data_IF_808568127944
#
_entry.id   IF_808568127944
#
_cell.length_a   1.000
_cell.length_b   1.000
_cell.length_c   1.000
_cell.angle_alpha   90.00
_cell.angle_beta   90.00
_cell.angle_gamma   90.00
#
_symmetry.space_group_name_H-M   'P 1'
#
loop_
_entity.id
_entity.type
_entity.pdbx_description
1 polymer ?
#
# COMPACT_ATOMS: atom_id res chain seq x y z
N UNK A 1 70.33 -38.96 -21.02
CA UNK A 1 70.00 -38.19 -20.15
C UNK A 1 69.14 -37.03 -20.12
N UNK A 2 68.17 -36.29 -20.25
CA UNK A 2 67.84 -34.67 -20.36
C UNK A 2 67.01 -34.57 -19.08
N UNK A 3 67.39 -33.73 -19.08
CA UNK A 3 66.69 -33.08 -17.95
C UNK A 3 65.73 -31.98 -18.20
N UNK A 4 64.36 -32.11 -17.96
CA UNK A 4 63.38 -31.52 -18.52
C UNK A 4 62.88 -31.03 -16.90
N UNK A 5 63.13 -29.07 -16.98
CA UNK A 5 62.96 -28.24 -15.63
C UNK A 5 61.61 -27.97 -15.59
N UNK A 6 61.15 -28.23 -15.05
CA UNK A 6 59.71 -28.14 -14.71
C UNK A 6 59.50 -26.59 -13.85
N UNK A 7 59.10 -25.75 -14.73
CA UNK A 7 58.85 -23.96 -14.22
C UNK A 7 57.85 -24.20 -13.22
N UNK A 8 58.13 -24.14 -12.03
CA UNK A 8 56.86 -23.69 -11.52
C UNK A 8 56.59 -22.51 -11.78
N UNK A 9 55.49 -22.02 -12.06
CA UNK A 9 54.95 -20.45 -12.33
C UNK A 9 54.22 -20.29 -10.80
N UNK A 10 55.02 -18.97 -10.65
CA UNK A 10 54.60 -18.60 -9.58
C UNK A 10 52.53 -18.06 -9.65
N UNK A 11 51.88 -18.82 -8.79
CA UNK A 11 50.77 -18.55 -8.90
C UNK A 11 50.70 -16.87 -8.14
N UNK A 12 50.54 -16.04 -8.60
CA UNK A 12 50.23 -14.38 -8.59
C UNK A 12 48.93 -14.48 -7.61
N UNK A 13 49.11 -14.22 -6.20
CA UNK A 13 47.58 -14.45 -5.58
C UNK A 13 47.46 -12.92 -5.28
N UNK A 14 46.51 -12.77 -6.83
CA UNK A 14 45.80 -11.33 -6.60
C UNK A 14 45.15 -11.49 -5.16
N UNK A 15 45.63 -10.52 -4.33
CA UNK A 15 44.08 -10.30 -3.11
C UNK A 15 42.76 -10.08 -3.79
N UNK A 16 41.51 -9.91 -2.98
CA UNK A 16 40.10 -9.46 -3.75
C UNK A 16 40.10 -8.32 -4.50
N UNK A 17 39.33 -8.74 -5.76
CA UNK A 17 38.80 -7.44 -6.22
C UNK A 17 37.75 -6.83 -5.70
N UNK A 18 37.61 -4.93 -6.33
CA UNK A 18 36.32 -4.99 -5.76
C UNK A 18 34.71 -5.42 -6.45
N UNK A 19 35.00 -5.63 -7.57
CA UNK A 19 33.67 -6.44 -8.26
C UNK A 19 33.26 -7.79 -8.09
N UNK A 20 34.68 -8.76 -7.71
CA UNK A 20 34.27 -9.71 -7.21
C UNK A 20 34.06 -10.04 -5.67
N UNK A 21 34.43 -9.68 -4.93
CA UNK A 21 34.39 -9.99 -3.51
C UNK A 21 33.72 -8.88 -2.89
N UNK A 22 33.57 -7.43 -3.16
CA UNK A 22 33.63 -6.45 -2.47
C UNK A 22 32.28 -6.15 -2.29
N UNK A 23 31.87 -5.74 -3.69
CA UNK A 23 30.94 -5.19 -4.43
C UNK A 23 29.77 -6.49 -4.23
N UNK A 24 29.54 -7.37 -3.90
CA UNK A 24 28.56 -8.59 -3.77
C UNK A 24 28.42 -8.19 -1.76
N UNK A 25 29.11 -7.66 -1.00
CA UNK A 25 29.34 -7.41 0.31
C UNK A 25 28.48 -6.03 0.41
N UNK A 26 28.76 -5.49 -0.08
CA UNK A 26 28.43 -4.31 -0.08
C UNK A 26 27.10 -3.83 -0.67
N UNK A 27 26.37 -4.87 -1.62
CA UNK A 27 25.27 -4.66 -2.42
C UNK A 27 24.07 -5.50 -1.23
N UNK A 28 25.00 -6.37 -0.69
CA UNK A 28 23.79 -7.06 0.74
C UNK A 28 23.35 -6.45 1.76
N UNK A 29 24.40 -5.78 1.89
CA UNK A 29 24.48 -5.04 3.66
C UNK A 29 24.66 -3.76 4.16
N UNK A 30 24.59 -3.13 2.78
CA UNK A 30 25.29 -1.16 2.56
C UNK A 30 24.35 -0.29 1.49
N UNK A 31 24.04 -0.91 0.50
CA UNK A 31 22.82 -0.52 -0.77
C UNK A 31 21.71 0.11 -0.32
N UNK A 32 21.20 -0.70 0.84
CA UNK A 32 19.68 -0.11 1.30
C UNK A 32 20.00 1.10 1.40
N UNK A 33 20.81 1.59 2.27
CA UNK A 33 21.12 3.04 2.93
C UNK A 33 21.97 4.01 2.22
N UNK A 34 22.90 3.22 1.48
CA UNK A 34 24.38 4.17 0.50
C UNK A 34 24.24 4.02 -0.43
N UNK A 35 23.08 3.99 -1.61
CA UNK A 35 22.83 3.93 -2.53
C UNK A 35 23.19 5.49 -3.05
N UNK A 36 23.32 5.48 -4.62
CA UNK A 36 22.69 6.89 -4.99
C UNK A 36 21.14 7.73 -4.85
N UNK A 37 20.12 6.91 -4.49
CA UNK A 37 19.23 6.59 -4.31
C UNK A 37 18.96 7.52 -2.67
N UNK A 38 19.57 6.71 -2.02
CA UNK A 38 19.22 6.70 -0.23
C UNK A 38 20.28 7.68 0.65
N UNK A 39 21.32 7.66 -0.13
CA UNK A 39 22.79 8.58 0.25
C UNK A 39 22.60 8.89 2.14
N UNK A 40 22.34 8.12 2.70
CA UNK A 40 22.44 8.51 4.15
C UNK A 40 23.77 9.02 4.33
N UNK A 41 23.91 10.00 5.21
CA UNK A 41 25.67 10.46 5.83
C UNK A 41 26.34 10.92 4.52
N UNK A 42 25.16 11.08 3.20
CA UNK A 42 26.37 11.68 2.62
C UNK A 42 27.14 10.79 1.59
N UNK A 43 27.52 9.28 1.99
CA UNK A 43 28.12 8.60 1.65
C UNK A 43 27.29 7.67 0.34
N UNK A 44 27.54 7.38 -0.82
CA UNK A 44 27.51 6.03 -2.16
C UNK A 44 28.55 5.11 -1.71
N UNK A 45 27.81 3.85 -1.99
CA UNK A 45 28.82 3.29 -1.88
C UNK A 45 28.05 2.04 -3.68
N UNK A 46 27.70 2.72 -4.29
CA UNK A 46 27.19 1.45 -5.52
C UNK A 46 27.96 1.68 -6.61
N UNK A 47 29.54 1.95 -6.74
CA UNK A 47 30.40 2.24 -7.16
C UNK A 47 32.19 2.61 -6.89
N UNK A 48 32.60 1.46 -7.30
CA UNK A 48 33.49 1.98 -7.01
C UNK A 48 34.55 3.70 -6.59
N UNK A 49 34.08 4.06 -7.78
CA UNK A 49 34.41 5.63 -7.99
C UNK A 49 33.68 6.11 -6.28
N UNK A 50 32.43 5.83 -6.33
CA UNK A 50 31.56 7.01 -5.34
C UNK A 50 32.05 6.50 -4.10
N UNK A 51 32.65 4.72 -3.54
CA UNK A 51 33.03 4.52 -1.97
C UNK A 51 34.30 5.42 -1.90
N UNK A 52 35.11 5.43 -2.85
CA UNK A 52 36.25 5.87 -2.49
C UNK A 52 36.32 7.41 -2.99
N UNK A 53 35.41 7.51 -2.87
CA UNK A 53 35.11 9.66 -3.04
C UNK A 53 34.77 10.14 -1.42
N UNK A 54 34.38 9.14 -0.44
CA UNK A 54 33.71 9.06 0.86
C UNK A 54 32.52 10.02 0.85
N UNK A 55 31.88 10.50 2.17
CA UNK A 55 30.45 10.90 2.32
C UNK A 55 31.08 12.05 3.17
N UNK A 56 29.54 12.73 3.88
CA UNK A 56 29.67 14.09 4.71
C UNK A 56 30.71 14.38 5.63
N UNK A 57 31.32 13.29 6.08
CA UNK A 57 32.54 13.25 6.94
C UNK A 57 33.95 12.80 6.39
N UNK A 58 34.20 13.08 5.03
CA UNK A 58 35.18 12.59 4.19
C UNK A 58 35.68 11.06 3.61
N UNK A 59 36.61 11.11 3.49
CA UNK A 59 37.03 9.47 3.23
C UNK A 59 36.49 8.50 4.03
N UNK A 60 36.15 7.49 3.60
CA UNK A 60 35.90 6.42 4.73
C UNK A 60 36.17 4.77 4.41
N UNK A 61 37.46 4.34 3.80
CA UNK A 61 38.81 4.09 3.46
C UNK A 61 40.41 4.68 2.77
N UNK A 62 40.89 4.29 3.70
CA UNK A 62 42.45 4.37 3.42
C UNK A 62 43.11 3.45 2.97
N UNK A 63 43.21 3.40 1.77
CA UNK A 63 44.14 2.55 0.74
C UNK A 63 45.65 2.04 1.18
N UNK A 64 45.38 0.46 1.71
CA UNK A 64 46.59 0.39 2.56
C UNK A 64 46.51 0.53 4.05
N UNK A 65 45.62 1.44 4.17
CA UNK A 65 45.35 0.82 6.03
C UNK A 65 44.48 0.88 6.22
N UNK A 66 43.94 -0.49 6.48
CA UNK A 66 42.17 -1.03 7.09
C UNK A 66 42.09 -0.75 8.01
N UNK A 67 42.90 -0.44 9.37
CA UNK A 67 42.71 -0.40 10.80
C UNK A 67 42.92 1.00 11.01
N UNK A 68 43.30 2.32 10.27
CA UNK A 68 42.39 3.80 10.25
C UNK A 68 41.63 3.74 9.35
N UNK A 69 40.86 2.83 8.40
CA UNK A 69 39.73 3.26 7.63
C UNK A 69 38.73 3.22 8.70
N UNK A 70 37.76 4.43 8.33
CA UNK A 70 36.38 4.71 9.26
C UNK A 70 35.60 3.75 8.72
N UNK A 71 35.09 3.06 7.57
CA UNK A 71 34.67 2.02 7.55
C UNK A 71 34.90 0.63 8.05
N UNK A 72 36.14 0.98 8.52
CA UNK A 72 36.59 -0.57 8.89
C UNK A 72 36.33 -0.45 10.50
N UNK A 73 36.24 0.85 11.16
CA UNK A 73 36.18 0.65 12.60
C UNK A 73 34.68 0.92 12.88
N UNK A 74 33.59 1.48 12.03
CA UNK A 74 32.45 1.48 12.04
C UNK A 74 31.44 -0.16 12.02
N UNK A 75 32.31 -1.05 11.24
CA UNK A 75 31.87 -1.90 11.12
C UNK A 75 32.21 -3.32 12.29
N UNK A 76 33.37 -2.99 12.91
CA UNK A 76 34.06 -3.75 14.35
C UNK A 76 33.22 -2.82 15.14
N UNK A 77 32.40 -1.94 15.24
CA UNK A 77 31.82 -0.90 16.60
C UNK A 77 32.66 -0.33 17.17
N UNK A 78 33.55 -0.08 17.04
CA UNK A 78 35.13 0.69 17.30
C UNK A 78 34.72 2.00 17.75
N UNK A 79 33.68 2.51 16.66
CA UNK A 79 33.33 4.20 16.21
C UNK A 79 31.49 4.01 16.52
N UNK A 80 30.83 4.55 17.06
CA UNK A 80 29.21 5.01 16.75
C UNK A 80 28.93 5.86 15.56
N UNK A 81 27.78 5.40 14.80
CA UNK A 81 27.63 4.17 14.91
C UNK A 81 27.64 3.29 14.50
N UNK A 82 27.33 2.24 15.01
CA UNK A 82 28.11 0.71 14.66
C UNK A 82 27.56 0.16 12.99
N UNK A 83 27.88 0.18 12.03
CA UNK A 83 26.88 -0.64 10.98
C UNK A 83 27.11 -1.83 10.27
N UNK A 84 26.48 -2.66 10.23
CA UNK A 84 25.00 -2.06 9.76
C UNK A 84 24.36 -0.81 10.78
N UNK A 85 23.51 0.22 10.56
CA UNK A 85 22.71 0.34 11.78
C UNK A 85 21.57 -0.52 11.87
N UNK A 86 21.00 -0.66 13.16
CA UNK A 86 19.95 -1.62 13.68
C UNK A 86 19.74 -2.92 13.16
N UNK A 87 21.17 -3.62 12.66
CA UNK A 87 21.27 -4.92 12.17
C UNK A 87 22.08 -5.26 12.99
N UNK A 88 22.41 -6.97 12.51
CA UNK A 88 23.31 -7.78 13.03
C UNK A 88 24.62 -7.06 12.23
N UNK A 89 25.79 -7.93 13.24
CA UNK A 89 27.03 -7.67 12.61
C UNK A 89 27.06 -8.19 11.08
N UNK A 90 27.85 -7.40 10.28
CA UNK A 90 28.40 -8.33 9.23
C UNK A 90 29.56 -9.28 10.03
N UNK A 91 29.68 -11.00 8.89
CA UNK A 91 30.25 -11.81 9.68
C UNK A 91 31.44 -11.62 9.05
N UNK A 92 32.10 -11.94 10.40
CA UNK A 92 33.76 -11.66 10.58
C UNK A 92 34.65 -12.32 9.42
N UNK A 93 34.14 -13.42 8.72
CA UNK A 93 34.71 -13.51 7.36
C UNK A 93 34.51 -12.18 6.14
N UNK A 94 33.73 -11.42 6.30
CA UNK A 94 33.31 -10.41 5.09
C UNK A 94 33.93 -9.31 5.79
N UNK A 95 33.98 -9.03 6.94
CA UNK A 95 35.10 -7.89 7.55
C UNK A 95 36.76 -7.85 7.11
N UNK A 96 36.86 -9.57 7.54
CA UNK A 96 38.17 -9.89 7.02
C UNK A 96 38.42 -9.06 5.42
N UNK A 97 37.60 -9.93 4.96
CA UNK A 97 37.82 -10.07 3.11
C UNK A 97 37.94 -7.83 3.02
N UNK A 98 36.84 -7.62 3.59
CA UNK A 98 37.06 -5.90 2.95
C UNK A 98 38.00 -5.13 3.90
N UNK A 99 39.19 -5.85 4.73
CA UNK A 99 40.45 -5.79 5.93
C UNK A 99 41.21 -5.77 4.53
N UNK A 100 41.01 -6.88 4.23
CA UNK A 100 42.57 -7.80 3.19
C UNK A 100 42.59 -7.00 1.81
N UNK A 101 41.08 -6.68 1.50
CA UNK A 101 41.08 -5.60 0.10
C UNK A 101 41.82 -4.14 0.38
N UNK A 102 41.51 -3.70 1.69
CA UNK A 102 42.22 -2.03 1.83
C UNK A 102 43.31 -2.62 2.23
N UNK A 103 43.81 -3.30 2.85
CA UNK A 103 45.26 -3.63 3.09
C UNK A 103 45.98 -3.55 1.83
N UNK A 104 45.39 -4.50 0.99
CA UNK A 104 46.22 -4.53 -0.05
C UNK A 104 45.97 -3.13 -1.19
N UNK A 105 45.62 -2.17 -1.03
CA UNK A 105 45.62 -0.85 -1.49
C UNK A 105 43.87 -0.71 -2.02
N UNK A 106 43.06 -0.94 -1.76
CA UNK A 106 42.31 -1.17 -2.03
C UNK A 106 41.74 -0.79 -3.57
N UNK A 107 42.18 -2.06 -4.40
CA UNK A 107 42.27 -2.30 -6.04
C UNK A 107 41.12 -1.72 -6.43
N UNK A 108 40.77 -1.28 -7.46
CA UNK A 108 39.08 -1.14 -8.24
C UNK A 108 39.44 -1.97 -8.88
N UNK A 109 38.98 -2.14 -10.16
CA UNK A 109 38.65 -2.91 -11.33
C UNK A 109 40.14 -3.48 -12.01
N UNK A 110 39.87 -4.98 -12.32
CA UNK A 110 40.64 -5.52 -12.34
C UNK A 110 41.15 -4.82 -14.58
N UNK A 111 42.46 -4.88 -14.75
CA UNK A 111 42.54 -4.25 -15.75
C UNK A 111 41.56 -5.11 -16.96
N UNK A 112 40.77 -4.47 -17.72
CA UNK A 112 39.84 -5.29 -18.61
C UNK A 112 38.17 -5.88 -17.79
N UNK A 113 38.25 -5.16 -16.78
CA UNK A 113 36.88 -4.80 -15.80
C UNK A 113 35.90 -3.76 -16.52
N UNK A 114 34.92 -3.59 -16.96
CA UNK A 114 33.95 -2.62 -16.94
C UNK A 114 33.76 -2.29 -15.62
N UNK A 115 33.53 -0.03 -15.61
CA UNK A 115 33.12 0.24 -14.25
C UNK A 115 31.65 -0.05 -14.60
N UNK A 116 31.21 -1.26 -13.87
CA UNK A 116 29.79 -1.42 -13.69
C UNK A 116 29.13 -0.29 -12.36
N UNK A 117 28.27 0.38 -12.65
CA UNK A 117 27.53 0.76 -11.14
C UNK A 117 26.90 -0.93 -10.71
N UNK A 118 26.87 -0.79 -9.53
CA UNK A 118 26.37 -1.77 -9.10
C UNK A 118 24.99 -1.93 -9.00
N UNK A 119 24.01 -2.28 -10.23
CA UNK A 119 22.74 -2.26 -10.39
C UNK A 119 22.31 -3.38 -9.65
N UNK A 120 21.38 -2.78 -8.54
CA UNK A 120 20.96 -3.70 -7.72
C UNK A 120 20.49 -4.80 -8.33
N UNK A 121 20.81 -6.24 -7.62
CA UNK A 121 20.72 -7.24 -8.40
C UNK A 121 19.31 -7.35 -8.81
N UNK A 122 19.70 -8.01 -10.14
CA UNK A 122 18.57 -8.44 -10.99
C UNK A 122 17.93 -9.46 -10.29
N UNK A 123 17.07 -8.72 -9.18
CA UNK A 123 15.66 -9.72 -8.40
C UNK A 123 15.67 -10.62 -9.44
N UNK A 124 15.90 -12.26 -9.35
CA UNK A 124 15.16 -13.19 -10.42
C UNK A 124 14.04 -13.07 -10.51
N UNK A 125 13.44 -12.80 -11.95
CA UNK A 125 12.11 -12.75 -11.95
C UNK A 125 11.29 -14.04 -11.92
N UNK A 126 11.05 -14.55 -9.91
CA UNK A 126 10.53 -15.88 -9.56
C UNK A 126 9.17 -15.28 -9.73
N UNK A 127 9.15 -15.80 -11.22
CA UNK A 127 7.25 -16.33 -11.79
C UNK A 127 6.74 -17.41 -10.58
N UNK A 128 5.83 -17.00 -9.85
CA UNK A 128 5.13 -18.29 -9.38
C UNK A 128 4.70 -18.99 -9.79
N UNK A 129 4.78 -20.52 -10.07
CA UNK A 129 4.23 -21.71 -10.00
C UNK A 129 3.05 -21.81 -10.11
N UNK A 130 2.38 -21.24 -9.13
CA UNK A 130 1.22 -20.93 -9.25
C UNK A 130 0.41 -19.66 -9.45
N UNK A 131 -0.74 -19.72 -9.80
CA UNK A 131 -1.36 -18.27 -10.38
C UNK A 131 -1.42 -17.53 -9.18
N UNK A 132 -0.59 -16.44 -8.68
CA UNK A 132 -1.30 -15.48 -7.50
C UNK A 132 -2.54 -14.72 -8.03
N UNK A 133 -3.79 -15.18 -6.88
CA UNK A 133 -4.52 -14.57 -6.94
C UNK A 133 -4.11 -12.93 -6.36
N UNK A 134 -5.09 -11.80 -6.92
CA UNK A 134 -4.84 -10.60 -6.40
C UNK A 134 -6.20 -10.59 -5.25
N UNK A 135 -6.25 -10.53 -4.20
CA UNK A 135 -6.97 -9.88 -3.16
C UNK A 135 -8.00 -8.59 -3.96
N UNK A 136 -9.13 -8.92 -3.85
CA UNK A 136 -10.11 -7.72 -3.98
C UNK A 136 -10.39 -6.75 -2.89
N UNK A 137 -9.10 -5.59 -2.85
CA UNK A 137 -8.68 -5.06 -1.72
C UNK A 137 -9.89 -3.78 -1.68
N UNK A 138 -10.50 -3.09 -2.88
CA UNK A 138 -11.74 -2.10 -2.91
C UNK A 138 -12.47 -2.19 -3.90
N UNK A 139 -13.55 -1.54 -3.77
CA UNK A 139 -14.90 -1.54 -4.74
C UNK A 139 -15.32 -0.31 -4.83
N UNK A 140 -15.85 0.11 -6.22
CA UNK A 140 -16.62 1.89 -6.06
C UNK A 140 -17.50 1.70 -7.24
N UNK A 141 -18.74 1.73 -7.58
CA UNK A 141 -19.49 1.93 -8.68
C UNK A 141 -18.97 3.77 -9.10
N UNK A 142 -19.07 3.92 -10.20
CA UNK A 142 -19.58 5.13 -10.51
C UNK A 142 -20.84 5.88 -10.38
N UNK A 143 -20.94 7.17 -10.55
CA UNK A 143 -22.25 7.96 -9.99
C UNK A 143 -23.37 7.59 -10.84
N UNK A 144 -22.78 6.86 -12.21
CA UNK A 144 -24.20 6.87 -13.09
C UNK A 144 -24.38 5.09 -12.81
N UNK A 145 -23.50 4.23 -12.31
CA UNK A 145 -23.80 3.20 -11.97
C UNK A 145 -23.34 2.66 -12.72
N UNK A 146 -22.33 2.98 -14.06
CA UNK A 146 -22.24 2.13 -15.65
C UNK A 146 -21.15 1.36 -15.34
N UNK A 147 -19.98 1.65 -14.70
CA UNK A 147 -18.84 1.29 -14.36
C UNK A 147 -18.62 0.97 -12.46
N UNK A 148 -17.84 -0.17 -12.36
CA UNK A 148 -17.17 -0.60 -11.24
C UNK A 148 -15.91 -0.82 -11.27
N UNK A 149 -15.57 -0.24 -10.51
CA UNK A 149 -14.07 -0.29 -10.13
C UNK A 149 -13.60 -0.93 -9.22
N UNK A 150 -12.15 -1.93 -9.51
CA UNK A 150 -12.25 -2.91 -8.69
C UNK A 150 -10.60 -2.62 -8.17
N UNK A 151 -10.29 -2.79 -6.89
CA UNK A 151 -8.91 -2.14 -6.63
C UNK A 151 -8.48 -3.82 -6.28
N UNK A 152 -6.76 -3.90 -6.96
CA UNK A 152 -5.77 -5.16 -6.67
C UNK A 152 -4.57 -4.83 -6.65
N UNK A 153 -3.61 -5.59 -6.86
CA UNK A 153 -2.50 -5.44 -6.41
C UNK A 153 -1.74 -4.60 -7.89
N UNK A 154 -1.10 -3.59 -7.83
CA UNK A 154 -0.83 -2.59 -8.75
C UNK A 154 -1.47 -2.06 -9.61
N UNK A 155 -2.95 -2.55 -9.69
CA UNK A 155 -4.07 -2.09 -10.97
C UNK A 155 -5.47 -1.80 -10.49
N UNK A 156 -6.07 -0.99 -11.06
CA UNK A 156 -7.41 -0.90 -10.83
C UNK A 156 -7.95 -1.75 -12.36
N UNK A 157 -9.14 -2.29 -11.87
CA UNK A 157 -9.79 -3.12 -13.09
C UNK A 157 -11.67 -1.96 -12.93
N UNK A 158 -11.70 -1.88 -14.07
CA UNK A 158 -12.83 -1.38 -14.17
C UNK A 158 -13.17 -2.28 -15.44
N UNK A 159 -15.16 -2.72 -14.94
CA UNK A 159 -15.92 -3.49 -15.72
C UNK A 159 -17.02 -2.98 -15.22
N UNK A 160 -17.46 -3.24 -16.55
CA UNK A 160 -19.14 -3.23 -16.76
C UNK A 160 -19.99 -4.24 -15.85
N UNK A 161 -20.76 -3.81 -14.93
CA UNK A 161 -21.00 -4.45 -13.77
C UNK A 161 -22.28 -5.95 -13.91
N UNK A 162 -23.20 -5.22 -15.23
CA UNK A 162 -23.90 -5.61 -16.10
C UNK A 162 -23.95 -6.97 -16.18
N UNK A 163 -22.50 -7.06 -17.70
CA UNK A 163 -21.90 -7.96 -17.58
C UNK A 163 -20.93 -8.79 -17.31
N UNK A 164 -20.15 -7.84 -16.35
CA UNK A 164 -18.66 -8.38 -15.57
C UNK A 164 -17.55 -8.30 -16.67
N UNK A 165 -17.83 -7.68 -18.06
CA UNK A 165 -16.70 -7.66 -18.84
C UNK A 165 -15.70 -6.77 -18.38
N UNK A 166 -14.55 -6.89 -18.40
CA UNK A 166 -13.34 -5.80 -18.52
C UNK A 166 -13.35 -4.80 -19.33
N UNK A 167 -13.20 -3.65 -18.67
CA UNK A 167 -13.64 -2.24 -19.67
C UNK A 167 -12.30 -2.18 -19.99
N UNK A 168 -11.62 -1.77 -19.05
CA UNK A 168 -9.84 -1.34 -18.94
C UNK A 168 -8.94 -1.88 -17.89
N UNK A 169 -8.09 -1.80 -17.28
CA UNK A 169 -7.02 -1.83 -16.53
C UNK A 169 -5.73 -0.75 -16.01
N UNK A 170 -6.20 -0.02 -15.23
CA UNK A 170 -5.35 1.40 -15.04
C UNK A 170 -3.89 0.80 -13.98
N UNK A 171 -3.08 0.85 -14.44
CA UNK A 171 -2.08 -0.01 -13.63
C UNK A 171 -0.97 1.11 -13.84
N UNK A 172 0.04 0.90 -12.84
CA UNK A 172 1.41 1.78 -12.14
C UNK A 172 1.66 1.81 -10.60
N UNK A 173 0.42 1.34 -10.20
CA UNK A 173 -0.33 1.24 -8.34
C UNK A 173 1.38 0.79 -7.82
N UNK A 174 2.41 1.05 -7.00
CA UNK A 174 3.17 0.58 -6.08
C UNK A 174 2.71 -0.97 -5.13
N UNK A 175 1.78 -0.80 -4.91
CA UNK A 175 1.37 -2.09 -4.26
C UNK A 175 -0.28 -2.23 -4.04
N UNK A 176 -0.89 -3.25 -3.47
CA UNK A 176 -2.35 -3.18 -3.10
C UNK A 176 -3.07 -1.55 -3.13
N UNK A 177 -4.14 -1.66 -4.04
CA UNK A 177 -5.13 -0.42 -3.95
C UNK A 177 -5.47 -0.34 -3.42
N UNK A 178 -6.06 -0.28 -1.80
CA UNK A 178 -6.82 -0.04 -0.85
C UNK A 178 -8.06 0.40 -0.82
N UNK A 179 -8.06 1.65 -1.65
CA UNK A 179 -9.03 2.12 -1.39
C UNK A 179 -9.89 2.93 -3.15
N UNK A 180 -10.66 3.53 -3.65
CA UNK A 180 -11.28 4.08 -4.41
C UNK A 180 -12.21 4.73 -5.01
N UNK A 181 -12.02 6.39 -5.02
CA UNK A 181 -13.64 6.97 -4.90
C UNK A 181 -13.47 7.49 -6.14
N UNK A 182 -14.96 7.50 -6.74
CA UNK A 182 -15.16 8.45 -8.43
C UNK A 182 -15.32 10.15 -8.01
N UNK A 183 -14.70 10.66 -8.61
CA UNK A 183 -15.57 12.33 -8.31
C UNK A 183 -16.72 12.54 -8.85
N UNK A 184 -17.43 13.52 -7.65
CA UNK A 184 -19.18 13.11 -7.79
C UNK A 184 -19.84 12.95 -9.70
N UNK A 185 -19.41 14.17 -10.15
CA UNK A 185 -19.37 14.26 -11.91
C UNK A 185 -18.97 12.77 -12.41
N UNK A 186 -18.33 11.83 -12.20
CA UNK A 186 -17.99 10.38 -12.58
C UNK A 186 -16.40 10.60 -13.70
N UNK A 187 -16.24 11.81 -13.71
CA UNK A 187 -15.09 11.96 -14.91
C UNK A 187 -13.81 11.32 -14.54
N UNK A 188 -13.47 11.66 -13.16
CA UNK A 188 -12.44 11.12 -12.19
C UNK A 188 -12.72 9.90 -11.38
N UNK A 189 -11.42 9.29 -11.12
CA UNK A 189 -11.13 8.32 -10.41
C UNK A 189 -9.69 8.62 -9.45
N UNK A 190 -10.29 8.30 -8.25
CA UNK A 190 -8.92 8.20 -7.28
C UNK A 190 -8.74 7.31 -6.71
N UNK A 191 -7.48 6.37 -6.61
CA UNK A 191 -6.95 5.68 -6.58
C UNK A 191 -6.08 5.31 -5.31
N UNK A 192 -6.21 5.17 -4.50
CA UNK A 192 -4.85 5.06 -3.21
C UNK A 192 -4.46 3.65 -2.54
N UNK A 193 -3.19 3.72 -2.44
CA UNK A 193 -2.39 2.80 -1.99
C UNK A 193 -0.76 3.29 -1.23
N UNK A 194 -0.11 2.45 -1.95
CA UNK A 194 1.05 2.72 -1.45
C UNK A 194 2.01 1.75 -0.76
N UNK A 195 3.31 1.99 -0.98
CA UNK A 195 4.12 0.81 -0.23
C UNK A 195 4.09 1.10 0.72
N UNK A 196 3.43 0.04 1.79
CA UNK A 196 3.36 0.38 3.39
C UNK A 196 5.12 0.57 3.93
N UNK A 197 5.14 1.18 4.84
CA UNK A 197 6.58 1.30 5.86
C UNK A 197 7.40 2.39 5.19
N UNK A 198 6.73 2.62 3.75
CA UNK A 198 7.98 3.78 2.83
C UNK A 198 6.82 4.84 2.18
N UNK A 199 5.93 4.57 1.23
CA UNK A 199 4.97 5.89 1.07
C UNK A 199 3.63 5.38 1.12
N UNK A 200 2.98 6.58 0.33
CA UNK A 200 1.29 6.67 0.12
C UNK A 200 1.13 7.31 -0.96
N UNK A 201 0.52 6.70 -1.88
CA UNK A 201 0.10 7.43 -3.15
C UNK A 201 -1.23 7.49 -3.22
N UNK A 202 -1.71 8.73 -4.37
CA UNK A 202 -3.06 8.64 -4.67
C UNK A 202 -2.87 9.34 -6.07
N UNK A 203 -3.55 8.43 -6.93
CA UNK A 203 -3.60 8.51 -8.55
C UNK A 203 -4.61 8.86 -8.92
N UNK A 204 -5.14 9.78 -9.56
CA UNK A 204 -5.89 10.62 -9.90
C UNK A 204 -5.62 10.41 -11.59
N UNK A 205 -6.55 9.28 -11.98
CA UNK A 205 -6.81 9.69 -13.64
C UNK A 205 -7.98 10.02 -14.20
N UNK A 206 -8.44 10.13 -15.09
CA UNK A 206 -9.34 10.70 -16.30
C UNK A 206 -9.83 9.22 -16.43
N UNK A 207 -11.40 9.28 -16.33
CA UNK A 207 -12.55 7.66 -16.62
C UNK A 207 -12.15 7.56 -18.18
N UNK A 208 -12.24 8.71 -18.82
CA UNK A 208 -12.59 8.68 -20.33
C UNK A 208 -12.05 8.23 -21.29
N UNK A 209 -10.92 8.79 -20.91
CA UNK A 209 -9.37 8.66 -22.00
C UNK A 209 -8.23 8.03 -21.22
N UNK A 210 -8.45 7.42 -19.92
CA UNK A 210 -7.99 6.55 -19.14
C UNK A 210 -6.42 6.43 -18.79
N UNK A 211 -6.40 8.21 -18.91
CA UNK A 211 -5.02 8.63 -18.80
C UNK A 211 -4.94 9.24 -17.32
N UNK A 212 -3.38 9.07 -16.46
CA UNK A 212 -2.90 9.59 -15.45
C UNK A 212 -3.08 10.85 -15.58
N UNK A 213 -3.49 11.44 -14.76
CA UNK A 213 -3.76 12.79 -14.58
C UNK A 213 -2.71 13.74 -13.31
N UNK A 214 -2.57 12.91 -12.26
CA UNK A 214 -1.90 13.41 -11.22
C UNK A 214 -1.53 12.33 -10.43
N UNK A 215 -0.46 12.32 -9.89
CA UNK A 215 -0.16 11.42 -8.24
C UNK A 215 -0.01 12.40 -7.59
N UNK A 216 -0.58 12.39 -6.34
CA UNK A 216 -0.51 13.12 -5.13
C UNK A 216 0.37 11.96 -3.84
N UNK A 217 1.74 12.38 -3.60
CA UNK A 217 2.44 11.99 -2.61
C UNK A 217 2.64 12.87 -1.42
N UNK A 218 2.68 12.43 -0.27
CA UNK A 218 3.15 13.32 1.14
C UNK A 218 3.15 12.09 2.29
N UNK A 219 1.76 11.02 2.41
CA UNK A 219 2.23 10.10 3.17
C UNK A 219 3.35 9.07 2.95
N UNK A 220 4.17 9.34 4.40
CA UNK A 220 4.49 8.50 5.06
C UNK A 220 4.37 6.84 4.97
N UNK A 221 3.49 6.24 4.71
CA UNK A 221 3.57 5.33 5.11
C UNK A 221 1.72 4.97 3.87
N UNK A 222 1.25 4.09 3.47
CA UNK A 222 0.52 3.35 2.65
C UNK A 222 -0.88 3.91 3.29
N UNK A 223 -1.89 4.67 2.11
CA UNK A 223 -3.26 4.97 2.31
C UNK A 223 -4.18 3.71 2.16
N UNK A 224 -4.90 3.99 3.17
CA UNK A 224 -5.88 3.20 3.66
C UNK A 224 -7.35 3.26 3.02
N UNK A 225 -7.81 5.21 3.03
CA UNK A 225 -9.04 5.24 2.87
C UNK A 225 -9.09 6.68 1.89
N UNK A 226 -9.40 6.81 0.77
CA UNK A 226 -9.43 8.04 -0.24
C UNK A 226 -11.15 8.66 -0.50
N UNK A 227 -11.17 9.90 -0.11
CA UNK A 227 -12.78 10.09 -0.14
C UNK A 227 -12.91 11.54 -0.89
N UNK A 228 -13.52 11.76 -2.23
CA UNK A 228 -13.45 12.83 -3.07
C UNK A 228 -15.05 13.62 -2.05
N UNK A 229 -14.61 15.28 -1.93
CA UNK A 229 -15.87 16.38 -1.44
C UNK A 229 -16.64 16.22 -2.81
N UNK A 230 -18.03 16.54 -1.73
CA UNK A 230 -19.10 16.22 -2.42
C UNK A 230 -19.18 17.48 -4.01
N UNK A 231 -18.46 18.34 -3.61
CA UNK A 231 -18.28 19.86 -4.94
C UNK A 231 -17.36 18.96 -5.78
N UNK A 232 -16.41 18.19 -5.34
CA UNK A 232 -15.03 17.82 -6.56
C UNK A 232 -14.01 18.64 -6.67
N UNK A 233 -13.66 19.37 -5.27
CA UNK A 233 -12.85 19.89 -5.31
C UNK A 233 -11.52 19.47 -5.01
N UNK A 234 -12.49 18.59 -3.48
CA UNK A 234 -11.16 18.25 -2.64
C UNK A 234 -11.12 16.28 -2.61
N UNK A 235 -9.53 16.15 -2.21
CA UNK A 235 -9.84 14.57 -1.60
C UNK A 235 -9.11 14.57 -0.41
N UNK A 236 -10.28 14.09 0.50
CA UNK A 236 -9.24 13.26 1.77
C UNK A 236 -8.79 12.27 1.83
N UNK A 237 -7.50 11.70 2.22
CA UNK A 237 -6.89 10.58 2.23
C UNK A 237 -6.50 10.17 4.16
N UNK A 238 -7.23 9.09 4.41
CA UNK A 238 -6.25 8.33 5.68
C UNK A 238 -4.92 7.30 5.73
N UNK A 239 -4.61 7.58 6.38
CA UNK A 239 -3.15 6.57 6.34
C UNK A 239 -2.43 5.92 7.90
N UNK A 240 -2.16 4.81 7.35
CA UNK A 240 -0.97 3.97 8.60
C UNK A 240 -0.14 4.84 9.22
N UNK A 241 0.55 6.05 8.35
CA UNK A 241 1.22 7.31 9.40
C UNK A 241 0.43 7.68 10.26
N UNK A 242 -0.80 7.82 10.27
CA UNK A 242 -1.38 8.69 11.74
C UNK A 242 -2.23 9.59 10.85
N UNK A 243 -2.10 10.11 9.71
CA UNK A 243 -2.38 11.25 9.28
C UNK A 243 -3.29 11.29 8.52
N UNK A 244 -4.37 11.99 8.27
CA UNK A 244 -5.29 12.77 7.33
C UNK A 244 -4.88 14.08 6.60
N UNK A 245 -5.23 13.82 5.25
CA UNK A 245 -4.52 14.77 4.74
C UNK A 245 -5.64 15.32 3.64
N UNK A 246 -6.02 16.75 3.31
CA UNK A 246 -6.84 17.14 2.47
C UNK A 246 -5.82 17.49 1.25
N UNK A 247 -6.83 17.12 0.54
CA UNK A 247 -5.91 17.91 -1.06
C UNK A 247 -6.45 18.72 -2.02
N UNK A 248 -5.89 19.45 -2.57
CA UNK A 248 -6.94 19.91 -3.84
C UNK A 248 -6.66 19.65 -4.98
N UNK A 249 -7.34 19.26 -5.27
CA UNK A 249 -7.25 17.88 -6.88
C UNK A 249 -7.13 18.98 -8.08
N UNK A 250 -7.06 20.17 -8.01
CA UNK A 250 -6.30 21.18 -9.72
C UNK A 250 -5.22 21.16 -9.56
N UNK A 251 -4.58 21.96 -8.05
CA UNK A 251 -3.21 21.82 -7.62
C UNK A 251 -2.17 21.17 -7.30
N UNK A 252 -2.90 19.80 -7.02
CA UNK A 252 -2.28 19.03 -6.86
C UNK A 252 -1.60 18.83 -5.25
N UNK A 253 -1.68 19.69 -4.56
CA UNK A 253 -0.96 20.14 -3.21
C UNK A 253 -1.96 19.55 -2.32
N UNK A 254 -0.89 19.46 -1.07
CA UNK A 254 -1.75 19.09 0.49
C UNK A 254 -1.83 19.87 0.93
N UNK A 255 -3.24 20.72 1.30
CA UNK A 255 -4.04 21.92 1.88
C UNK A 255 -4.02 21.56 3.47
N UNK A 256 -3.84 20.45 3.73
CA UNK A 256 -4.08 19.97 5.82
C UNK A 256 -3.34 18.65 5.74
N UNK A 257 -2.73 18.74 6.65
CA UNK A 257 -2.36 17.44 7.47
C UNK A 257 -3.14 17.70 8.86
N UNK A 258 -4.23 16.98 9.40
CA UNK A 258 -4.73 16.05 10.82
C UNK A 258 -4.31 15.68 11.19
N UNK A 259 -3.25 15.76 12.31
CA UNK A 259 -2.15 15.51 13.25
C UNK A 259 -2.70 15.30 14.71
N UNK A 260 -4.21 14.30 14.67
CA UNK A 260 -4.70 14.21 16.12
C UNK A 260 -4.45 11.96 16.45
N UNK A 261 -5.18 11.48 15.19
CA UNK A 261 -5.25 10.22 15.47
C UNK A 261 -3.66 9.60 15.95
N UNK A 262 -3.92 9.07 17.26
CA UNK A 262 -2.49 8.44 17.39
C UNK A 262 -2.41 6.97 17.43
N UNK A 263 -3.01 6.27 16.15
CA UNK A 263 -3.11 4.98 15.59
C UNK A 263 -3.31 5.28 14.24
N UNK A 264 -3.26 4.13 13.31
CA UNK A 264 -3.58 4.33 12.04
C UNK A 264 -4.94 4.91 11.37
N UNK A 265 -5.09 5.42 10.50
CA UNK A 265 -6.35 5.65 9.95
C UNK A 265 -7.06 4.99 8.85
N UNK A 266 -7.73 4.35 8.83
CA UNK A 266 -8.48 3.05 8.02
C UNK A 266 -9.62 3.68 7.14
N UNK A 267 -10.43 5.00 7.75
CA UNK A 267 -11.28 5.27 6.88
C UNK A 267 -11.14 6.63 6.70
N UNK A 268 -11.91 7.40 5.68
CA UNK A 268 -12.24 9.20 5.63
C UNK A 268 -13.55 8.98 4.64
N UNK A 269 -14.53 9.88 5.47
CA UNK A 269 -15.49 10.36 4.72
C UNK A 269 -15.85 11.76 5.06
N UNK A 270 -16.10 12.56 3.63
CA UNK A 270 -16.46 13.57 3.60
C UNK A 270 -18.61 13.63 4.18
N UNK A 271 -18.50 14.86 5.39
CA UNK A 271 -20.29 15.03 5.03
C UNK A 271 -20.20 15.42 3.71
N UNK A 272 -22.53 14.97 3.56
CA UNK A 272 -23.13 15.48 2.17
C UNK A 272 -22.90 16.85 1.63
N UNK A 273 -22.69 17.69 2.49
CA UNK A 273 -22.75 18.99 2.96
C UNK A 273 -21.44 19.80 2.23
N UNK A 274 -20.22 18.36 2.63
CA UNK A 274 -19.02 18.90 2.36
C UNK A 274 -17.97 19.57 3.10
N UNK A 275 -18.71 20.35 4.16
CA UNK A 275 -18.56 20.76 5.10
C UNK A 275 -17.10 20.28 6.62
N UNK A 276 -17.71 18.81 6.73
CA UNK A 276 -17.63 18.35 7.61
C UNK A 276 -16.48 17.06 7.20
N UNK A 277 -15.81 16.38 7.60
CA UNK A 277 -15.02 15.37 7.12
C UNK A 277 -14.90 14.18 8.75
N UNK A 278 -15.26 13.11 8.51
CA UNK A 278 -14.66 12.17 9.24
C UNK A 278 -13.79 11.30 9.03
N UNK A 279 -13.10 10.80 10.13
CA UNK A 279 -11.76 9.83 10.15
C UNK A 279 -12.04 8.85 11.34
N UNK A 280 -11.87 7.71 10.62
CA UNK A 280 -11.86 6.07 11.49
C UNK A 280 -10.86 5.50 12.20
N UNK A 281 -10.30 5.20 13.38
CA UNK A 281 -8.86 4.80 13.36
C UNK A 281 -8.48 3.51 14.08
N UNK A 282 -7.71 2.97 13.55
CA UNK A 282 -7.17 1.88 14.92
C UNK A 282 -6.97 2.64 16.73
N UNK A 283 -6.91 3.53 17.11
CA UNK A 283 -7.06 4.40 18.56
C UNK A 283 -8.59 4.73 18.52
N UNK A 284 -9.01 3.76 18.00
CA UNK A 284 -10.85 3.07 18.79
C UNK A 284 -11.63 4.50 18.38
N UNK A 285 -11.29 5.67 17.63
CA UNK A 285 -12.07 7.33 17.55
C UNK A 285 -12.14 7.37 16.20
N UNK A 286 -13.58 8.06 16.63
CA UNK A 286 -13.81 8.68 15.13
C UNK A 286 -13.91 10.23 15.45
N UNK A 287 -13.13 10.47 14.74
CA UNK A 287 -12.98 12.24 14.88
C UNK A 287 -13.49 13.24 13.87
N UNK A 288 -13.92 14.29 13.65
CA UNK A 288 -14.73 14.94 12.94
C UNK A 288 -14.08 16.08 13.25
N UNK A 289 -14.03 16.64 11.66
CA UNK A 289 -13.10 17.61 11.25
C UNK A 289 -13.67 19.10 10.33
N UNK A 290 -13.67 20.05 10.60
CA UNK A 290 -14.15 21.07 10.00
C UNK A 290 -13.21 21.02 8.71
N UNK A 291 -13.58 21.21 7.33
CA UNK A 291 -13.15 20.95 6.22
C UNK A 291 -12.22 22.14 5.99
N UNK A 292 -12.69 23.60 6.03
CA UNK A 292 -12.13 24.80 5.79
C UNK A 292 -11.38 24.72 6.81
N UNK A 293 -10.81 24.90 8.16
CA UNK A 293 -10.02 25.21 8.95
C UNK A 293 -8.89 23.86 9.10
N UNK A 294 -9.59 22.75 9.12
CA UNK A 294 -8.53 21.42 9.44
C UNK A 294 -8.94 21.40 10.79
N UNK A 295 -9.54 22.43 11.62
CA UNK A 295 -9.64 22.06 13.12
C UNK A 295 -10.66 20.76 13.58
N UNK A 296 -9.89 20.18 14.59
CA UNK A 296 -11.09 19.33 15.43
C UNK A 296 -11.97 19.69 15.68
N UNK A 297 -13.50 19.17 15.12
CA UNK A 297 -14.72 19.64 16.13
C UNK A 297 -15.14 18.90 17.57
N UNK A 298 -14.73 17.61 17.46
CA UNK A 298 -15.22 16.85 18.23
C UNK A 298 -14.39 15.58 18.04
N UNK A 299 -14.91 14.44 18.87
CA UNK A 299 -14.17 12.97 18.95
C UNK A 299 -15.38 12.53 19.37
N UNK A 300 -15.38 10.93 19.15
CA UNK A 300 -16.42 9.99 19.54
C UNK A 300 -15.65 8.98 19.21
N UNK A 301 -15.85 8.43 20.98
CA UNK A 301 -14.86 7.01 21.36
C UNK A 301 -15.29 6.31 22.22
N UNK A 302 -16.71 5.63 21.40
CA UNK A 302 -17.34 4.39 22.41
C UNK A 302 -16.74 3.09 21.74
N UNK A 303 -15.84 3.19 21.02
CA UNK A 303 -15.73 1.89 20.17
C UNK A 303 -14.56 1.04 21.13
N UNK A 304 -14.84 0.13 21.01
CA UNK A 304 -13.96 -0.83 22.08
C UNK A 304 -12.65 -1.26 21.32
N UNK A 305 -12.28 -1.42 19.91
CA UNK A 305 -11.12 -1.75 19.08
C UNK A 305 -11.55 -0.66 18.06
N UNK A 306 -10.63 -1.55 17.39
CA UNK A 306 -9.81 -0.04 15.79
C UNK A 306 -11.39 -0.13 14.63
N UNK A 307 -11.21 1.01 14.14
CA UNK A 307 -12.80 0.59 13.45
C UNK A 307 -12.43 0.83 11.69
N UNK A 308 -12.66 0.05 11.21
CA UNK A 308 -12.31 -0.75 9.42
C UNK A 308 -12.88 0.40 8.51
N UNK A 309 -14.47 0.30 8.85
CA UNK A 309 -15.36 0.87 8.42
C UNK A 309 -16.20 2.25 8.82
N UNK A 310 -16.04 2.98 7.72
CA UNK A 310 -16.88 4.07 8.02
C UNK A 310 -18.05 5.26 7.12
N UNK A 311 -19.23 5.10 7.62
CA UNK A 311 -19.86 6.04 6.58
C UNK A 311 -20.82 6.94 7.01
N UNK A 312 -20.88 8.20 6.41
CA UNK A 312 -22.23 8.97 6.88
C UNK A 312 -23.67 8.71 6.09
N UNK A 313 -24.56 9.13 7.13
CA UNK A 313 -25.80 8.45 6.57
C UNK A 313 -26.50 9.56 5.11
N UNK A 314 -26.94 9.66 4.41
CA UNK A 314 -27.24 10.31 3.16
C UNK A 314 -27.89 11.57 3.38
N UNK A 315 -28.48 11.73 4.51
CA UNK A 315 -28.80 13.29 4.79
C UNK A 315 -27.60 14.00 6.15
N UNK A 316 -26.66 13.37 6.56
CA UNK A 316 -25.28 13.97 7.10
C UNK A 316 -25.79 13.76 8.40
N UNK A 317 -26.64 13.63 9.28
CA UNK A 317 -27.10 14.01 10.42
C UNK A 317 -26.67 12.61 11.15
N UNK A 318 -26.15 11.74 10.64
CA UNK A 318 -25.68 10.29 11.37
C UNK A 318 -24.58 9.81 10.80
N UNK A 319 -23.81 9.18 11.43
CA UNK A 319 -22.69 8.48 10.85
C UNK A 319 -22.98 6.77 11.53
N UNK A 320 -22.12 6.39 10.85
CA UNK A 320 -21.92 5.20 10.91
C UNK A 320 -20.34 4.39 11.31
N UNK A 321 -19.85 3.55 12.33
CA UNK A 321 -18.54 3.21 12.12
C UNK A 321 -18.68 1.57 12.50
N UNK A 322 -17.45 0.55 12.27
CA UNK A 322 -17.31 -0.55 13.13
C UNK A 322 -16.29 -1.47 12.44
N UNK A 323 -16.13 -1.99 13.05
CA UNK A 323 -13.98 -2.38 12.98
C UNK A 323 -14.29 -3.50 13.89
N UNK A 324 -12.78 -4.10 14.21
CA UNK A 324 -12.52 -5.17 14.31
C UNK A 324 -13.03 -5.82 15.94
N UNK A 325 -13.89 -5.32 16.92
CA UNK A 325 -14.92 -5.28 17.55
C UNK A 325 -15.74 -6.01 17.43
N UNK A 326 -16.33 -6.49 16.64
CA UNK A 326 -17.59 -6.71 15.80
C UNK A 326 -18.94 -5.90 16.06
N UNK A 327 -18.69 -5.00 16.14
CA UNK A 327 -19.74 -3.74 16.67
C UNK A 327 -20.00 -2.81 15.27
N UNK A 328 -21.35 -2.54 15.47
CA UNK A 328 -21.21 -1.46 14.50
C UNK A 328 -22.08 -0.32 15.52
N UNK A 329 -21.50 0.90 15.09
CA UNK A 329 -21.69 2.42 16.56
C UNK A 329 -22.58 3.46 14.90
N UNK A 330 -23.62 3.73 15.56
CA UNK A 330 -24.24 5.28 14.85
C UNK A 330 -24.28 6.08 16.09
N UNK A 331 -23.46 7.16 15.24
CA UNK A 331 -23.63 8.40 16.33
C UNK A 331 -24.97 9.04 15.38
N UNK A 332 -25.93 10.25 16.49
CA UNK A 332 -26.36 11.24 15.62
C UNK A 332 -25.21 12.47 16.30
N UNK A 333 -25.19 13.24 14.74
CA UNK A 333 -24.22 14.46 14.51
C UNK A 333 -24.95 15.73 15.13
N UNK A 334 -23.79 16.69 16.19
CA UNK A 334 -24.57 17.75 16.35
C UNK A 334 -23.61 19.00 15.61
N UNK A 335 -24.15 19.83 16.10
CA UNK A 335 -22.53 21.26 16.04
C UNK A 335 -21.47 21.08 17.09
N UNK A 336 -21.77 20.85 18.14
CA UNK A 336 -20.95 20.90 18.95
C UNK A 336 -20.15 19.13 19.41
N UNK A 337 -21.01 18.71 19.23
CA UNK A 337 -20.54 16.58 19.58
C UNK A 337 -21.33 15.67 18.92
N UNK A 338 -21.28 14.93 19.38
CA UNK A 338 -21.91 13.28 18.53
C UNK A 338 -22.84 12.67 19.75
N UNK A 339 -24.00 11.93 19.61
CA UNK A 339 -24.13 11.53 20.91
C UNK A 339 -24.69 9.85 20.20
N UNK A 340 -23.98 8.94 21.30
CA UNK A 340 -24.51 7.61 20.32
C UNK A 340 -25.75 7.12 20.45
N UNK A 341 -26.13 6.35 19.12
CA UNK A 341 -27.26 6.36 19.34
C UNK A 341 -27.81 4.43 19.44
N UNK A 342 -27.14 3.93 18.51
CA UNK A 342 -27.12 2.57 18.59
C UNK A 342 -25.82 1.78 18.53
N UNK A 343 -25.68 0.84 19.22
CA UNK A 343 -24.12 0.22 19.19
C UNK A 343 -24.86 -1.48 19.62
N UNK A 344 -23.99 -2.44 18.69
CA UNK A 344 -24.64 -3.76 18.47
C UNK A 344 -23.50 -4.59 17.77
N UNK A 345 -23.27 -5.65 18.96
CA UNK A 345 -22.17 -6.47 18.63
C UNK A 345 -23.12 -7.48 16.87
N UNK A 346 -22.64 -7.07 15.94
CA UNK A 346 -23.54 -7.13 14.54
C UNK A 346 -23.01 -8.87 13.84
N UNK A 347 -21.86 -9.16 14.24
CA UNK A 347 -21.00 -9.72 13.20
C UNK A 347 -20.44 -11.10 14.31
N UNK A 348 -19.87 -12.45 13.83
CA UNK A 348 -19.17 -13.31 14.51
C UNK A 348 -18.11 -13.37 14.21
N UNK A 349 -17.27 -12.27 13.35
CA UNK A 349 -15.89 -12.25 13.47
C UNK A 349 -15.86 -10.25 13.05
N UNK A 350 -14.36 -9.85 13.05
CA UNK A 350 -14.44 -8.84 12.53
C UNK A 350 -15.07 -7.87 11.34
N UNK A 351 -15.35 -6.45 11.38
CA UNK A 351 -15.79 -5.95 10.48
C UNK A 351 -15.07 -5.53 9.40
N UNK A 352 -15.40 -5.87 8.58
CA UNK A 352 -14.14 -5.34 7.62
C UNK A 352 -14.38 -4.17 6.37
N UNK A 353 -15.98 -4.09 6.38
CA UNK A 353 -16.71 -2.86 5.26
C UNK A 353 -18.45 -2.69 5.74
N UNK A 354 -18.46 -1.00 5.66
CA UNK A 354 -19.58 -0.69 6.17
C UNK A 354 -19.91 -0.06 5.19
N UNK A 355 -20.88 -0.19 4.64
CA UNK A 355 -21.93 0.92 3.70
C UNK A 355 -23.37 1.24 4.11
N UNK A 356 -23.55 2.43 3.65
CA UNK A 356 -25.00 3.02 4.04
C UNK A 356 -25.76 2.27 2.36
N UNK A 357 -27.16 2.57 2.72
CA UNK A 357 -28.05 2.36 1.55
C UNK A 357 -28.28 3.87 0.89
N UNK A 358 -28.45 4.25 0.10
CA UNK A 358 -28.77 5.32 -0.67
C UNK A 358 -29.99 5.85 -0.08
N UNK A 359 -31.24 5.27 0.06
CA UNK A 359 -32.21 5.80 0.67
C UNK A 359 -32.14 5.99 2.44
N UNK A 360 -30.85 5.60 2.86
CA UNK A 360 -30.71 5.93 4.26
C UNK A 360 -31.36 5.20 5.10
N UNK A 361 -32.39 3.92 4.31
CA UNK A 361 -32.51 3.20 5.04
C UNK A 361 -31.92 1.62 5.69
N UNK A 362 -31.14 1.17 5.43
CA UNK A 362 -29.77 0.33 5.65
C UNK A 362 -28.16 0.65 5.87
N UNK A 363 -28.32 -0.40 6.96
CA UNK A 363 -26.97 -0.51 7.04
C UNK A 363 -26.32 -1.73 6.68
N UNK A 364 -25.33 -1.89 5.53
CA UNK A 364 -24.53 -3.45 5.06
C UNK A 364 -23.38 -3.39 5.98
N UNK A 365 -23.08 -4.77 6.30
CA UNK A 365 -21.39 -4.95 6.79
C UNK A 365 -21.08 -5.93 6.74
N UNK A 366 -19.66 -6.10 5.98
CA UNK A 366 -19.29 -7.32 5.77
C UNK A 366 -18.29 -7.98 6.82
N UNK A 367 -17.75 -9.30 6.80
CA UNK A 367 -17.10 -9.72 7.80
C UNK A 367 -16.32 -10.84 7.70
N UNK A 368 -15.09 -11.02 8.03
CA UNK A 368 -14.08 -11.87 8.25
C UNK A 368 -14.35 -13.56 8.35
N UNK A 369 -15.78 -13.54 8.85
CA UNK A 369 -16.49 -14.91 9.14
C UNK A 369 -17.13 -15.10 7.49
N UNK A 370 -17.01 -14.41 6.74
CA UNK A 370 -17.97 -14.71 5.19
C UNK A 370 -19.27 -14.35 4.78
N UNK A 371 -19.51 -13.52 6.24
CA UNK A 371 -21.01 -13.19 5.93
C UNK A 371 -21.00 -11.76 5.09
N UNK A 372 -22.22 -11.09 4.50
CA UNK A 372 -22.70 -10.28 4.27
C UNK A 372 -24.04 -9.40 5.02
N UNK A 373 -24.16 -8.92 6.23
CA UNK A 373 -25.72 -8.48 6.81
C UNK A 373 -25.80 -7.51 6.21
N UNK A 374 -27.26 -7.37 6.60
CA UNK A 374 -28.14 -6.22 6.67
C UNK A 374 -29.00 -5.90 7.28
N UNK A 375 -29.54 -4.52 7.63
CA UNK A 375 -29.76 -4.22 9.29
C UNK A 375 -30.49 -2.97 8.64
N UNK A 376 -30.96 -2.88 9.91
CA UNK A 376 -32.04 -1.37 9.68
C UNK A 376 -31.70 -0.28 10.54
N UNK A 377 -31.74 0.63 9.71
CA UNK A 377 -30.17 1.90 10.07
C UNK A 377 -30.97 2.32 11.12
N UNK A 378 -32.87 2.46 11.70
CA UNK A 378 -32.97 3.15 12.60
C UNK A 378 -32.88 2.32 13.75
N UNK A 379 -32.84 0.63 14.01
CA UNK A 379 -33.18 0.04 14.94
C UNK A 379 -32.23 -0.72 14.71
N UNK A 380 -30.82 -1.11 14.07
CA UNK A 380 -30.05 -2.12 13.67
C UNK A 380 -30.69 -3.92 13.78
N UNK A 381 -31.89 -3.68 13.80
CA UNK A 381 -32.43 -4.59 13.44
C UNK A 381 -31.65 -5.42 12.42
N UNK A 382 -32.13 -7.47 11.84
CA UNK A 382 -31.83 -8.05 11.03
C UNK A 382 -32.52 -7.71 10.36
N UNK A 383 -32.09 -7.77 9.07
CA UNK A 383 -32.95 -7.65 7.74
C UNK A 383 -32.88 -8.84 7.09
N UNK A 384 -31.66 -9.06 6.78
CA UNK A 384 -31.03 -10.61 5.95
C UNK A 384 -29.65 -10.48 6.11
N UNK A 385 -29.22 -11.57 5.31
CA UNK A 385 -27.61 -12.12 5.64
C UNK A 385 -27.53 -13.08 4.39
N UNK A 386 -26.04 -12.70 3.98
CA UNK A 386 -25.56 -13.72 2.75
C UNK A 386 -24.68 -14.09 3.42
N UNK A 387 -24.82 -15.89 3.46
CA UNK A 387 -23.85 -16.15 4.32
C UNK A 387 -22.89 -17.45 3.19
N UNK A 388 -21.90 -18.05 4.11
CA UNK A 388 -21.31 -19.13 3.88
C UNK A 388 -20.39 -18.94 1.80
N UNK A 389 -19.87 -17.30 2.17
CA UNK A 389 -18.76 -16.65 1.14
C UNK A 389 -17.94 -17.68 1.17
N UNK A 390 -17.29 -17.92 -0.05
CA UNK A 390 -15.79 -18.54 -0.42
C UNK A 390 -14.66 -18.11 0.45
N UNK A 391 -14.60 -16.79 0.85
CA UNK A 391 -13.98 -16.47 1.84
C UNK A 391 -13.79 -14.74 2.37
N UNK A 392 -13.58 -14.37 3.16
CA UNK A 392 -13.80 -12.75 3.34
C UNK A 392 -13.76 -12.12 2.52
N UNK A 393 -14.85 -11.08 3.06
CA UNK A 393 -15.60 -10.44 2.12
C UNK A 393 -14.73 -8.71 2.25
N UNK A 394 -13.53 -8.25 1.93
CA UNK A 394 -12.89 -7.16 1.92
C UNK A 394 -13.66 -6.01 1.71
N UNK A 395 -14.69 -5.85 1.02
CA UNK A 395 -14.55 -4.90 0.01
C UNK A 395 -16.27 -4.92 -0.18
N UNK A 396 -16.76 -3.90 0.10
CA UNK A 396 -18.26 -3.31 -0.46
C UNK A 396 -18.46 -2.01 -1.06
N UNK A 397 -19.56 -2.64 -2.32
CA UNK A 397 -19.39 -1.56 -3.44
C UNK A 397 -21.17 -1.31 -3.65
N UNK A 398 -21.90 -0.64 -3.22
CA UNK A 398 -23.70 -0.05 -3.58
C UNK A 398 -23.51 0.55 -5.00
N UNK A 399 -24.45 0.45 -6.05
CA UNK A 399 -24.61 1.32 -6.80
C UNK A 399 -25.55 2.87 -6.19
N UNK A 400 -25.12 3.65 -7.19
CA UNK A 400 -26.23 4.56 -6.51
C UNK A 400 -27.56 4.97 -6.52
N UNK A 401 -28.45 3.97 -7.60
CA UNK A 401 -29.45 3.57 -7.56
C UNK A 401 -30.24 2.63 -6.84
N UNK A 402 -29.38 2.11 -5.69
CA UNK A 402 -29.64 1.22 -4.90
C UNK A 402 -30.22 -0.18 -5.35
N UNK A 403 -29.82 -0.69 -6.82
CA UNK A 403 -30.35 -1.99 -7.07
C UNK A 403 -28.93 -3.08 -6.92
N UNK A 404 -27.53 -2.60 -7.09
CA UNK A 404 -26.59 -3.97 -7.22
C UNK A 404 -25.86 -3.62 -5.76
N UNK A 405 -25.63 -4.58 -5.85
CA UNK A 405 -24.50 -4.55 -4.31
C UNK A 405 -23.18 -5.45 -4.65
N UNK A 406 -22.18 -4.73 -4.59
CA UNK A 406 -20.57 -5.49 -5.54
C UNK A 406 -19.99 -5.98 -4.17
N UNK A 407 -19.46 -7.12 -3.87
CA UNK A 407 -18.96 -8.01 -2.97
C UNK A 407 -17.52 -8.74 -3.62
N UNK A 408 -16.34 -8.31 -3.20
CA UNK A 408 -14.97 -8.26 -3.32
C UNK A 408 -14.32 -9.31 -1.98
N UNK A 409 -13.74 -10.22 -2.32
CA UNK A 409 -13.08 -11.18 -1.50
C UNK A 409 -11.44 -11.30 -1.85
N UNK A 410 -11.28 -11.80 -0.28
CA UNK A 410 -9.46 -11.89 -0.36
C UNK A 410 -9.04 -12.99 -1.39
N UNK A 411 -9.86 -14.25 -1.78
CA UNK A 411 -9.43 -14.96 -2.75
C UNK A 411 -9.44 -14.20 -4.13
N UNK A 412 -9.83 -13.29 -4.37
CA UNK A 412 -9.93 -12.25 -5.50
C UNK A 412 -10.98 -12.66 -6.53
N UNK A 413 -12.36 -12.93 -5.69
CA UNK A 413 -13.25 -13.58 -6.27
C UNK A 413 -14.44 -11.96 -5.99
N UNK A 414 -15.60 -11.92 -6.89
CA UNK A 414 -15.95 -11.54 -7.20
C UNK A 414 -17.82 -11.44 -6.89
N UNK A 415 -18.52 -11.33 -6.63
CA UNK A 415 -20.42 -11.13 -6.95
C UNK A 415 -21.22 -9.70 -6.82
N UNK A 416 -21.80 -9.72 -7.73
CA UNK A 416 -22.58 -8.67 -7.65
C UNK A 416 -23.87 -9.35 -7.32
N UNK A 417 -25.04 -8.86 -6.26
CA UNK A 417 -26.11 -9.34 -6.15
C UNK A 417 -27.37 -8.11 -6.45
N UNK A 418 -28.26 -8.29 -6.54
CA UNK A 418 -29.39 -7.63 -6.69
C UNK A 418 -29.90 -7.37 -5.65
N UNK A 419 -29.79 -5.82 -4.87
CA UNK A 419 -29.88 -5.40 -3.54
C UNK A 419 -31.60 -5.68 -2.87
N UNK A 420 -32.51 -5.66 -4.14
CA UNK A 420 -33.86 -6.31 -3.30
C UNK A 420 -34.05 -7.26 -2.74
N UNK A 421 -33.67 -8.23 -3.70
CA UNK A 421 -34.31 -9.82 -3.43
C UNK A 421 -32.66 -10.38 -2.63
N UNK A 422 -31.88 -9.85 -2.52
CA UNK A 422 -30.37 -10.42 -1.94
C UNK A 422 -29.60 -11.87 -2.64
N UNK A 423 -30.24 -11.58 -3.83
CA UNK A 423 -29.26 -12.98 -5.07
C UNK A 423 -28.61 -12.63 -5.73
N UNK A 424 -27.38 -13.56 -5.89
CA UNK A 424 -26.27 -13.17 -7.13
C UNK A 424 -26.84 -13.13 -8.16
N UNK A 425 -26.57 -11.83 -8.84
CA UNK A 425 -27.05 -11.72 -10.50
C UNK A 425 -26.56 -12.72 -11.77
N UNK A 426 -25.27 -13.41 -11.24
CA UNK A 426 -24.41 -14.54 -12.12
C UNK A 426 -23.05 -15.17 -10.70
N UNK A 427 -22.78 -15.78 -11.81
CA UNK A 427 -21.91 -16.80 -10.67
C UNK A 427 -20.58 -16.00 -10.04
N UNK A 428 -20.07 -15.92 -9.14
CA UNK A 428 -18.97 -15.97 -8.88
C UNK A 428 -17.81 -15.09 -9.62
N UNK A 429 -17.31 -14.68 -10.21
CA UNK A 429 -16.23 -14.35 -10.95
C UNK A 429 -14.87 -13.87 -10.69
N UNK A 430 -13.73 -14.12 -11.31
CA UNK A 430 -11.98 -13.75 -10.66
C UNK A 430 -12.41 -12.15 -11.22
N UNK A 431 -11.71 -11.48 -10.30
CA UNK A 431 -11.82 -10.03 -10.73
C UNK A 431 -10.39 -9.84 -11.00
N UNK A 432 -9.37 -10.36 -10.99
CA UNK A 432 -8.19 -10.16 -11.94
C UNK A 432 -7.72 -11.51 -12.27
N UNK A 433 -8.41 -12.60 -12.70
CA UNK A 433 -8.55 -13.56 -13.50
C UNK A 433 -6.81 -13.30 -14.46
N UNK A 434 -5.98 -14.52 -14.37
CA UNK A 434 -4.66 -14.01 -15.25
C UNK A 434 -5.03 -13.48 -17.32
N UNK A 435 -4.86 -12.45 -17.56
CA UNK A 435 -5.24 -12.69 -18.99
C UNK A 435 -4.53 -13.98 -19.81
N UNK A 436 -5.42 -14.00 -20.60
CA UNK A 436 -5.14 -15.75 -21.62
C UNK A 436 -3.53 -15.22 -22.22
N UNK A 437 -3.26 -14.83 -21.94
CA UNK A 437 -1.81 -14.72 -22.37
C UNK A 437 -0.82 -15.11 -21.60
N UNK A 438 -0.87 -15.26 -20.61
CA UNK A 438 -0.32 -15.51 -18.77
C UNK A 438 -0.37 -16.78 -19.05
N UNK A 439 -1.64 -17.51 -19.58
CA UNK A 439 -2.09 -18.92 -19.38
C UNK A 439 -1.16 -19.90 -20.32
N UNK A 440 -1.39 -19.07 -21.49
CA UNK A 440 -1.11 -19.42 -22.44
C UNK A 440 0.50 -19.38 -22.47
N UNK A 441 1.26 -18.65 -21.84
CA UNK A 441 2.61 -18.65 -21.47
C UNK A 441 3.16 -19.69 -21.15
N UNK A 442 2.28 -20.28 -19.70
CA UNK A 442 2.70 -21.23 -18.64
C UNK A 442 2.58 -22.67 -19.31
N UNK A 443 1.69 -22.89 -20.33
CA UNK A 443 0.99 -23.41 -21.16
C UNK A 443 2.21 -24.19 -22.28
N UNK A 444 2.83 -23.36 -22.65
CA UNK A 444 3.82 -23.60 -23.73
C UNK A 444 5.20 -23.93 -23.00
N UNK A 445 5.40 -23.23 -21.57
CA UNK A 445 6.63 -23.49 -20.96
C UNK A 445 6.32 -25.00 -20.28
N UNK A 446 5.26 -25.50 -19.78
CA UNK A 446 5.51 -27.22 -19.52
C UNK A 446 5.19 -28.09 -20.51
N UNK A 447 4.98 -27.33 -22.00
CA UNK A 447 4.60 -28.39 -22.99
C UNK A 447 6.23 -28.61 -23.58
N UNK A 448 6.94 -27.90 -23.26
CA UNK A 448 9.10 -27.98 -23.70
C UNK A 448 9.94 -28.66 -22.48
N UNK A 449 9.14 -29.47 -21.60
CA UNK A 449 9.73 -30.38 -20.19
C UNK A 449 9.17 -31.58 -20.93
#
# INVERSE_FOLDING_TARGET
MTVISVGLRANDATGPTFNSEIAPILQKNCLACHSSAAKMGGLIMDSYGALMKGGAHGQVIVPGQAEASRLVEMLEGKIQPRMPFNSDPLPAADIATIKTWIAGGAKGLAPGEASGNLSAVAIPDIKPQVPVVSPVSSLKFSPDGKLLAIGGYQEVRLIDPASGEAITTLSGHADYVRSIAFSPDGKRLAAAGGACQRSGEIKIWDVASRRLLNTLQGHKDCIYSVAWSPDGKLIASGSYDKMVKIWDVTTGKELRNLQDHIDAVFAVAFSPDGERLASGSQDRTVKIWDVATGERLYTLSDASDGLSGLAYSPSGDQIAAAGYDKTIYVWSLGKDGGRLVHSLIADEDSILALVWSPDGKEIITSSSDGSIRFRDAATLNPISVIDHQPDWVEALGLSPDGKWLAAGRYNGTLSVYNFKTYKPTARPMMAFAPSEASVKAVEKSTASQ
#
